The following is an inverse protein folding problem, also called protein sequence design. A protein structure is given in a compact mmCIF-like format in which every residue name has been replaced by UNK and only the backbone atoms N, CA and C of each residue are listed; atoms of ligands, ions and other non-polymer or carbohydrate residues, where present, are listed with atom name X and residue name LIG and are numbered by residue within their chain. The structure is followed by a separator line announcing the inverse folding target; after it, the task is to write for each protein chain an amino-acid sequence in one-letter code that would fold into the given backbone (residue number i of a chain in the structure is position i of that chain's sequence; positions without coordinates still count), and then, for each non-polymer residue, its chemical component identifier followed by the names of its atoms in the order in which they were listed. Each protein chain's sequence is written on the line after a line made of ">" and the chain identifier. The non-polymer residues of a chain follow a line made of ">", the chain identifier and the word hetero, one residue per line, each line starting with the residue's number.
data_IF_979768791113
#
_entry.id   IF_979768791113
#
_cell.length_a   1.000
_cell.length_b   1.000
_cell.length_c   1.000
_cell.angle_alpha   90.00
_cell.angle_beta   90.00
_cell.angle_gamma   90.00
#
_symmetry.space_group_name_H-M   'P 1'
#
loop_
_entity.id
_entity.type
_entity.pdbx_description
1 polymer ?
#
# COMPACT_ATOMS: atom_id res chain seq x y z
N UNK A 1 -15.76 -17.15 -1.69
CA UNK A 1 -15.50 -17.63 -2.48
C UNK A 1 -15.91 -16.25 -3.14
N UNK A 2 -15.47 -15.69 -4.06
CA UNK A 2 -15.82 -14.52 -4.95
C UNK A 2 -16.82 -14.46 -5.70
N UNK A 3 -17.28 -13.48 -5.89
CA UNK A 3 -18.83 -13.52 -6.78
C UNK A 3 -17.94 -13.69 -8.10
N UNK A 4 -18.68 -14.52 -9.08
CA UNK A 4 -18.43 -14.47 -10.64
C UNK A 4 -17.72 -13.71 -11.32
N UNK A 5 -18.21 -12.34 -11.28
CA UNK A 5 -18.03 -11.26 -11.61
C UNK A 5 -16.73 -10.56 -11.16
N UNK A 6 -16.78 -10.65 -9.74
CA UNK A 6 -14.99 -10.33 -8.94
C UNK A 6 -13.62 -11.27 -9.70
N UNK A 7 -14.07 -12.11 -10.06
CA UNK A 7 -13.15 -13.12 -10.32
C UNK A 7 -12.46 -12.42 -11.81
N UNK A 8 -12.95 -11.91 -12.11
CA UNK A 8 -12.36 -10.73 -13.69
C UNK A 8 -11.79 -9.86 -13.33
N UNK A 9 -11.73 -9.31 -12.05
CA UNK A 9 -11.47 -8.15 -11.52
C UNK A 9 -9.87 -8.07 -10.42
N UNK A 10 -9.83 -9.25 -10.30
CA UNK A 10 -9.01 -9.90 -9.11
C UNK A 10 -7.94 -10.82 -9.80
N UNK A 11 -6.58 -10.57 -9.36
CA UNK A 11 -5.44 -10.94 -10.08
C UNK A 11 -5.18 -12.35 -9.45
N UNK A 12 -5.74 -12.82 -8.13
CA UNK A 12 -5.49 -14.14 -7.52
C UNK A 12 -6.01 -13.89 -6.35
N UNK A 13 -6.36 -14.90 -5.45
CA UNK A 13 -7.32 -15.38 -4.04
C UNK A 13 -6.29 -15.59 -3.27
N UNK A 14 -5.13 -15.95 -4.03
CA UNK A 14 -3.54 -15.64 -2.94
C UNK A 14 -2.37 -15.25 -3.82
N UNK A 15 -1.55 -15.34 -3.09
CA UNK A 15 -0.17 -14.53 -3.31
C UNK A 15 0.28 -15.23 -4.23
N UNK A 16 0.57 -16.75 -4.90
CA UNK A 16 1.29 -17.04 -5.96
C UNK A 16 0.41 -16.86 -7.16
N UNK A 17 -0.51 -17.16 -6.81
CA UNK A 17 -2.03 -17.12 -8.08
C UNK A 17 -1.67 -15.46 -8.62
N UNK A 18 -1.70 -14.32 -8.07
CA UNK A 18 -1.27 -12.93 -8.11
C UNK A 18 -0.08 -12.56 -8.69
N UNK A 19 0.62 -13.54 -8.26
CA UNK A 19 2.49 -13.24 -8.83
C UNK A 19 2.08 -14.02 -9.80
N UNK A 20 1.67 -14.96 -10.64
CA UNK A 20 1.92 -15.58 -11.61
C UNK A 20 0.96 -14.83 -12.90
N UNK A 21 -0.34 -14.50 -12.36
CA UNK A 21 -0.95 -12.74 -13.37
C UNK A 21 -0.32 -11.84 -13.33
N UNK A 22 0.66 -11.40 -12.48
CA UNK A 22 1.90 -10.25 -12.07
C UNK A 22 2.73 -11.10 -13.56
N UNK A 23 3.54 -12.10 -13.29
CA UNK A 23 4.67 -12.40 -14.44
C UNK A 23 3.99 -12.37 -16.01
N UNK A 24 2.64 -12.88 -15.91
CA UNK A 24 2.19 -12.82 -17.57
C UNK A 24 2.48 -11.14 -17.75
N UNK A 25 1.71 -10.42 -17.13
CA UNK A 25 1.61 -8.80 -17.44
C UNK A 25 3.44 -8.75 -17.63
N UNK A 26 4.06 -8.45 -16.81
CA UNK A 26 6.02 -8.24 -17.31
C UNK A 26 6.30 -8.63 -18.50
N UNK A 27 5.96 -10.03 -18.87
CA UNK A 27 6.35 -10.74 -20.06
C UNK A 27 5.67 -9.64 -21.35
N UNK A 28 4.24 -9.18 -20.88
CA UNK A 28 3.71 -8.12 -22.34
C UNK A 28 4.39 -6.43 -21.99
N UNK A 29 5.37 -6.46 -20.85
CA UNK A 29 6.39 -5.53 -20.55
C UNK A 29 5.24 -4.33 -19.75
N UNK A 30 4.20 -4.76 -19.31
CA UNK A 30 3.43 -4.12 -18.34
C UNK A 30 3.61 -4.20 -16.82
N UNK A 31 4.03 -3.12 -16.10
CA UNK A 31 4.50 -3.03 -14.30
C UNK A 31 3.14 -3.51 -13.92
N UNK A 32 2.84 -4.00 -12.36
CA UNK A 32 1.78 -4.11 -11.56
C UNK A 32 1.63 -3.14 -10.19
N UNK A 33 0.94 -2.83 -9.97
CA UNK A 33 0.67 -2.22 -8.35
C UNK A 33 -0.47 -3.19 -8.02
N UNK A 34 -0.27 -4.08 -6.80
CA UNK A 34 -1.19 -5.11 -6.17
C UNK A 34 -1.38 -4.80 -4.63
N UNK A 35 -2.76 -4.91 -4.45
CA UNK A 35 -2.50 -4.46 -3.08
C UNK A 35 -4.13 -6.06 -2.75
N UNK A 36 -4.15 -6.10 -1.70
CA UNK A 36 -4.92 -6.75 -1.09
C UNK A 36 -6.58 -6.48 -0.74
N UNK A 37 -6.79 -7.26 -1.21
CA UNK A 37 -8.52 -7.23 -0.50
C UNK A 37 -9.11 -6.79 1.15
N UNK A 38 -9.44 -5.69 1.31
CA UNK A 38 -10.05 -5.44 2.30
C UNK A 38 -9.45 -3.74 2.73
N UNK A 39 -10.61 -4.03 3.94
CA UNK A 39 -11.07 -2.28 4.26
C UNK A 39 -11.73 -2.13 5.64
N UNK A 40 -11.64 -0.95 6.36
CA UNK A 40 -12.20 -0.48 7.43
C UNK A 40 -12.16 -1.73 8.48
N UNK A 41 -10.83 -2.32 8.88
CA UNK A 41 -10.63 -2.65 10.23
C UNK A 41 -10.30 -2.32 11.55
N UNK A 42 -11.72 -2.47 12.02
CA UNK A 42 -11.75 -2.57 13.66
C UNK A 42 -11.23 -3.35 15.08
N UNK A 43 -10.66 -4.71 14.16
CA UNK A 43 -10.19 -5.62 15.11
C UNK A 43 -8.65 -5.78 14.80
N UNK A 44 -7.93 -5.50 16.03
CA UNK A 44 -6.44 -5.31 15.51
C UNK A 44 -5.84 -6.41 15.12
N UNK A 45 -6.49 -7.97 15.61
CA UNK A 45 -6.07 -8.69 14.54
C UNK A 45 -5.82 -9.03 12.82
N UNK A 46 -7.25 -8.36 12.62
CA UNK A 46 -7.47 -8.27 11.34
C UNK A 46 -6.33 -7.27 10.96
N UNK A 47 -5.94 -6.51 11.18
CA UNK A 47 -4.92 -5.52 10.73
C UNK A 47 -3.64 -6.02 11.06
N UNK A 48 -3.49 -6.71 12.14
CA UNK A 48 -1.81 -7.44 12.32
C UNK A 48 -1.67 -8.47 11.05
N UNK A 49 -2.89 -9.49 10.78
CA UNK A 49 -2.43 -10.33 9.89
C UNK A 49 -2.37 -9.71 8.31
N UNK A 50 -3.30 -8.77 7.66
CA UNK A 50 -2.76 -8.00 6.47
C UNK A 50 -1.99 -7.19 6.45
N UNK A 51 -1.12 -6.85 7.78
CA UNK A 51 0.24 -5.90 7.47
C UNK A 51 1.46 -7.35 7.35
N UNK A 52 1.04 -8.98 8.18
CA UNK A 52 2.44 -9.80 7.83
C UNK A 52 1.97 -10.00 6.55
N UNK A 53 0.63 -10.01 6.00
CA UNK A 53 0.41 -10.44 4.61
C UNK A 53 0.91 -9.86 3.46
N UNK A 54 0.94 -8.05 3.63
CA UNK A 54 1.84 -7.31 2.77
C UNK A 54 3.39 -7.80 2.72
N UNK A 55 3.90 -7.74 4.26
CA UNK A 55 5.57 -8.69 4.30
C UNK A 55 5.67 -9.62 3.43
N UNK A 56 5.23 -10.51 3.57
CA UNK A 56 4.95 -11.92 3.06
C UNK A 56 5.11 -10.77 1.33
N UNK A 57 4.06 -10.75 0.77
CA UNK A 57 4.14 -10.13 -0.59
C UNK A 57 5.31 -9.32 -1.28
N UNK A 58 5.89 -8.81 -0.58
CA UNK A 58 6.94 -7.59 -0.92
C UNK A 58 8.33 -8.69 -1.05
N UNK A 59 8.21 -9.40 -0.39
CA UNK A 59 9.30 -11.04 -0.33
C UNK A 59 9.01 -11.73 -1.17
N UNK A 60 7.97 -12.53 -1.76
CA UNK A 60 7.61 -12.90 -2.73
C UNK A 60 7.73 -11.70 -4.31
N UNK A 61 7.62 -10.68 -4.29
CA UNK A 61 7.69 -10.11 -5.16
C UNK A 61 9.08 -9.97 -6.04
N UNK A 62 9.89 -9.57 -4.90
CA UNK A 62 11.30 -9.51 -4.83
C UNK A 62 11.83 -10.79 -5.34
N UNK A 63 11.64 -11.69 -4.27
CA UNK A 63 11.89 -13.69 -4.75
C UNK A 63 11.63 -13.78 -6.50
N UNK A 64 10.20 -13.22 -6.91
CA UNK A 64 10.23 -13.35 -8.07
C UNK A 64 10.84 -12.59 -9.13
N UNK A 65 11.63 -11.86 -8.84
CA UNK A 65 12.20 -10.77 -9.69
C UNK A 65 10.82 -9.70 -10.94
N UNK A 66 10.03 -9.81 -10.01
CA UNK A 66 8.72 -9.34 -10.99
C UNK A 66 9.39 -7.75 -10.46
N UNK A 67 8.53 -7.05 -11.84
CA UNK A 67 8.11 -5.69 -11.69
C UNK A 67 6.69 -5.51 -11.46
N UNK A 68 6.76 -5.46 -9.84
CA UNK A 68 5.72 -4.74 -9.39
C UNK A 68 5.68 -3.88 -8.24
N UNK A 69 5.28 -3.47 -7.88
CA UNK A 69 4.59 -2.74 -6.40
C UNK A 69 3.30 -2.84 -5.71
N UNK A 70 3.03 -2.85 -4.34
CA UNK A 70 2.09 -2.90 -3.85
C UNK A 70 1.33 -1.62 -3.44
N UNK A 71 0.01 -1.15 -3.47
CA UNK A 71 -0.28 -0.35 -2.83
C UNK A 71 -1.53 -0.71 -1.50
N UNK A 72 -1.21 0.13 -0.17
CA UNK A 72 -1.85 -0.42 0.84
C UNK A 72 -2.72 0.46 2.03
N UNK A 73 -3.96 0.27 1.75
CA UNK A 73 -4.80 1.16 2.55
C UNK A 73 -4.86 1.36 3.97
N UNK A 74 -4.97 2.82 4.49
CA UNK A 74 -5.13 2.75 5.74
C UNK A 74 -5.70 2.22 6.72
N UNK A 75 -6.86 2.12 6.26
CA UNK A 75 -7.83 1.58 7.23
C UNK A 75 -7.86 0.28 7.52
N UNK A 76 -7.09 -0.67 6.23
CA UNK A 76 -6.73 -2.24 6.31
C UNK A 76 -6.13 -2.73 7.62
N UNK A 77 -4.50 -1.71 7.81
CA UNK A 77 -3.54 -2.12 8.22
C UNK A 77 -3.96 -1.29 9.99
N UNK A 78 -4.90 -0.19 10.20
CA UNK A 78 -4.94 0.33 11.71
C UNK A 78 -5.47 0.94 11.30
N UNK A 79 -5.73 2.20 10.71
CA UNK A 79 -6.24 3.45 10.51
C UNK A 79 -7.57 3.80 11.59
N UNK A 80 -8.38 2.79 11.18
CA UNK A 80 -9.97 2.41 11.94
C UNK A 80 -9.63 2.47 13.40
N UNK A 81 -8.66 1.73 13.94
CA UNK A 81 -8.34 1.48 15.47
C UNK A 81 -7.51 2.52 16.03
N UNK A 82 -6.27 3.20 15.38
CA UNK A 82 -5.77 4.41 16.27
C UNK A 82 -4.76 4.62 14.87
N UNK A 83 -4.66 6.12 15.01
CA UNK A 83 -3.44 6.63 14.07
C UNK A 83 -1.64 5.92 14.44
N UNK A 84 -1.85 5.41 15.64
CA UNK A 84 -0.59 4.64 16.30
C UNK A 84 -0.20 3.52 15.82
N UNK A 85 -1.44 2.78 15.57
CA UNK A 85 -1.31 1.50 15.05
C UNK A 85 -1.47 1.23 13.11
N UNK A 86 -1.60 2.46 12.73
CA UNK A 86 -1.78 2.47 11.64
C UNK A 86 -0.11 2.45 11.45
N UNK A 87 0.36 3.74 12.04
CA UNK A 87 2.08 4.00 12.08
C UNK A 87 3.00 3.02 12.05
N UNK A 88 2.62 2.47 13.09
CA UNK A 88 3.21 0.53 12.97
C UNK A 88 3.34 0.30 12.22
N UNK A 89 2.08 -0.19 12.20
CA UNK A 89 1.77 -1.39 10.57
C UNK A 89 2.74 -0.88 9.30
N UNK A 90 2.45 0.45 9.20
CA UNK A 90 2.50 0.99 7.88
C UNK A 90 4.46 1.15 7.63
N UNK A 91 5.12 1.45 8.91
CA UNK A 91 6.57 1.74 9.29
C UNK A 91 6.98 -0.10 9.08
N UNK A 92 6.87 -1.05 9.54
CA UNK A 92 7.22 -2.27 9.13
C UNK A 92 6.64 -3.13 7.88
N UNK A 93 5.50 -2.43 7.32
CA UNK A 93 6.01 -2.79 5.78
C UNK A 93 6.53 -2.15 4.83
N UNK A 94 7.21 -1.17 5.01
CA UNK A 94 7.92 -0.27 4.32
C UNK A 94 9.28 -0.84 4.52
N UNK A 95 9.45 -0.66 5.62
CA UNK A 95 10.64 -1.52 6.36
C UNK A 95 10.92 -2.64 5.58
N UNK A 96 10.27 -3.80 5.82
CA UNK A 96 10.31 -5.31 4.69
C UNK A 96 10.47 -4.78 3.33
N UNK A 97 9.83 -3.75 2.13
CA UNK A 97 9.41 -3.19 1.12
C UNK A 97 11.21 -2.94 0.83
N UNK A 98 11.28 -1.79 1.68
CA UNK A 98 12.66 -1.49 1.60
C UNK A 98 14.20 -2.47 1.28
N UNK A 99 14.18 -3.56 2.50
CA UNK A 99 14.83 -4.47 2.34
C UNK A 99 14.95 -5.25 1.04
N UNK A 100 13.33 -5.48 0.55
CA UNK A 100 12.95 -6.64 -0.43
C UNK A 100 13.49 -5.62 -2.15
N UNK A 101 13.51 -4.28 -1.97
CA UNK A 101 13.70 -3.58 -3.07
C UNK A 101 12.36 -2.96 -3.94
N UNK A 102 11.40 -3.34 -2.95
CA UNK A 102 9.86 -3.19 -3.21
C UNK A 102 9.13 -1.82 -3.21
N UNK A 103 8.93 -0.95 -4.29
CA UNK A 103 8.24 0.53 -3.91
C UNK A 103 6.78 0.14 -3.52
N UNK A 104 6.21 0.77 -2.38
CA UNK A 104 5.11 1.14 -1.49
C UNK A 104 3.98 2.41 -1.84
N UNK A 105 3.26 2.26 -2.57
CA UNK A 105 1.66 3.31 -2.46
C UNK A 105 1.08 2.97 -1.18
N UNK A 106 1.09 4.65 -0.72
CA UNK A 106 -0.19 4.44 0.01
C UNK A 106 -1.67 4.78 -0.09
N UNK A 107 -2.41 4.48 0.06
CA UNK A 107 -3.90 5.39 -1.11
C UNK A 107 -4.33 6.25 0.13
N UNK A 108 -5.38 7.56 -0.18
CA UNK A 108 -5.68 8.29 0.59
C UNK A 108 -6.80 8.19 0.69
N UNK A 109 -7.94 7.66 1.63
CA UNK A 109 -9.11 6.91 1.90
C UNK A 109 -10.18 8.25 2.21
N UNK A 110 -10.22 8.41 3.75
CA UNK A 110 -10.77 8.98 4.13
C UNK A 110 -10.71 10.60 4.11
N UNK A 111 -11.86 11.60 4.26
CA UNK A 111 -11.59 13.23 4.62
C UNK A 111 -10.87 13.23 5.92
N UNK A 112 -11.44 12.92 6.90
CA UNK A 112 -11.03 12.71 7.97
C UNK A 112 -9.84 12.43 8.95
N UNK A 113 -8.82 11.41 7.72
CA UNK A 113 -7.85 10.63 7.90
C UNK A 113 -6.56 11.47 7.46
N UNK A 114 -6.91 12.23 6.25
CA UNK A 114 -5.61 12.42 5.57
C UNK A 114 -4.65 12.59 6.48
N UNK A 115 -4.44 13.94 7.84
CA UNK A 115 -3.80 14.42 8.23
C UNK A 115 -2.40 13.25 9.46
N UNK A 116 -3.24 12.31 9.70
CA UNK A 116 -2.48 10.85 10.33
C UNK A 116 -1.96 9.92 8.64
N UNK A 117 -2.72 9.56 7.71
CA UNK A 117 -1.89 9.60 6.88
C UNK A 117 -0.67 9.72 6.00
N UNK A 118 -1.25 11.50 6.08
CA UNK A 118 0.35 11.86 5.72
C UNK A 118 1.53 12.01 6.89
N UNK A 119 1.14 12.32 7.73
CA UNK A 119 1.84 12.41 8.87
C UNK A 119 2.49 10.85 8.97
N UNK A 120 2.49 9.83 9.08
CA UNK A 120 3.12 8.37 9.07
C UNK A 120 3.69 7.96 7.55
N UNK A 121 3.06 8.66 6.58
CA UNK A 121 3.99 8.37 5.12
C UNK A 121 4.90 9.45 5.01
N UNK A 122 5.13 10.67 5.60
CA UNK A 122 6.11 11.49 5.86
C UNK A 122 7.71 11.21 6.73
N UNK A 123 6.85 10.90 7.81
CA UNK A 123 7.47 9.97 8.58
C UNK A 123 8.52 8.88 8.05
N UNK A 124 7.59 7.51 7.39
CA UNK A 124 8.37 6.53 7.16
C UNK A 124 8.93 7.15 6.10
N UNK A 125 8.69 8.04 4.56
CA UNK A 125 9.64 8.07 3.66
C UNK A 125 11.00 8.98 3.93
N UNK A 126 11.16 9.16 5.45
CA UNK A 126 11.96 10.00 5.94
C UNK A 126 13.63 9.02 5.75
N UNK A 127 13.14 7.99 6.42
CA UNK A 127 14.30 6.72 6.22
C UNK A 127 14.09 5.79 5.04
N UNK A 128 12.97 5.76 4.22
CA UNK A 128 13.01 4.97 3.41
C UNK A 128 11.96 5.65 2.08
N UNK A 129 12.96 5.93 1.40
CA UNK A 129 12.50 7.59 -0.15
C UNK A 129 11.98 6.82 -1.22
N UNK A 130 11.57 5.10 -1.10
CA UNK A 130 11.26 4.42 -2.04
C UNK A 130 9.46 4.13 -2.29
N UNK A 131 8.81 5.28 -1.84
CA UNK A 131 7.98 5.23 -1.40
C UNK A 131 6.42 6.42 -1.60
N UNK A 132 5.12 6.38 -2.13
CA UNK A 132 4.58 7.01 -2.70
C UNK A 132 2.88 6.96 -1.77
N UNK A 133 2.38 8.45 -2.09
CA UNK A 133 0.91 8.80 -1.61
C UNK A 133 0.41 8.63 -3.03
N UNK A 134 -0.94 8.33 -2.87
CA UNK A 134 -2.09 8.81 -3.53
C UNK A 134 -2.56 9.50 -3.16
N UNK A 135 -2.66 11.15 -3.65
CA UNK A 135 -3.83 12.12 -3.41
C UNK A 135 -5.06 12.54 -3.83
N UNK A 136 -6.54 12.38 -3.38
CA UNK A 136 -7.22 12.93 -4.15
C UNK A 136 -7.65 14.72 -4.78
N UNK A 137 -7.07 14.35 -5.96
CA UNK A 137 -7.44 16.21 -6.27
C UNK A 137 -8.65 16.60 -6.27
N UNK A 138 -9.90 16.13 -5.87
CA UNK A 138 -10.60 16.50 -5.70
C UNK A 138 -11.48 17.81 -4.23
N UNK A 139 -10.14 17.23 -3.35
CA UNK A 139 -10.40 17.52 -2.25
C UNK A 139 -9.87 19.06 -1.75
N UNK A 140 -10.75 20.21 -1.06
CA UNK A 140 -10.12 21.81 -1.61
C UNK A 140 -8.83 21.70 -0.64
N UNK A 141 -8.55 20.59 0.56
CA UNK A 141 -7.67 20.65 1.47
C UNK A 141 -5.93 20.09 0.24
N UNK A 142 -5.92 19.44 -0.91
CA UNK A 142 -5.47 18.92 -1.60
C UNK A 142 -4.26 20.00 -2.27
N UNK A 143 -4.44 21.16 -2.46
CA UNK A 143 -2.95 21.88 -2.88
C UNK A 143 -2.06 22.28 -1.33
N UNK A 144 -2.64 22.36 -0.40
CA UNK A 144 -1.95 22.55 0.84
C UNK A 144 -1.42 21.01 1.26
N UNK A 145 -1.94 20.27 0.71
CA UNK A 145 -1.36 18.72 1.54
C UNK A 145 0.29 18.22 0.29
N UNK A 146 0.00 18.77 -0.82
CA UNK A 146 0.72 19.13 -2.04
C UNK A 146 2.25 19.47 -1.42
N UNK A 147 1.96 20.91 -1.01
CA UNK A 147 2.94 21.89 -0.37
C UNK A 147 3.67 21.30 0.75
N UNK A 148 3.09 20.20 1.59
CA UNK A 148 3.71 19.55 2.74
C UNK A 148 4.34 18.59 2.08
N UNK A 149 4.62 17.60 1.27
CA UNK A 149 4.94 16.56 0.19
C UNK A 149 5.94 17.15 -0.67
N UNK A 150 5.91 18.32 -0.96
CA UNK A 150 6.66 19.02 -2.13
C UNK A 150 8.46 18.85 -1.66
N UNK A 151 8.62 19.23 -0.15
CA UNK A 151 10.04 18.78 0.59
C UNK A 151 9.92 17.84 0.92
N UNK A 152 9.54 16.48 0.43
CA UNK A 152 10.03 15.15 1.80
C UNK A 152 10.16 14.69 0.21
N UNK A 153 10.86 13.21 0.57
CA UNK A 153 11.56 12.03 -1.00
C UNK A 153 10.01 11.42 -1.50
N UNK A 154 8.54 11.75 -0.86
CA UNK A 154 7.41 11.10 -1.43
C UNK A 154 7.46 11.13 -2.29
N UNK A 155 6.82 10.47 -2.69
CA UNK A 155 6.16 10.23 -4.51
C UNK A 155 4.94 10.61 -4.41
N UNK A 156 4.55 11.25 -5.31
CA UNK A 156 3.17 11.69 -5.62
C UNK A 156 2.54 10.90 -6.75
N UNK A 157 0.73 10.42 -6.75
CA UNK A 157 0.23 9.88 -7.44
C UNK A 157 -1.43 10.35 -7.13
#
# INVERSE_FOLDING_TARGET
>A
MLPPIADRFVAGADIPTALDHTRALNDDGVGAILNLLGEHYDASENATQDTETYIRFVEEIAAAGLDARISVKPSQVGLDISDETFADNLARIVDAAAEAGVFVWVDMEDHTTIDATLDAVIDCAGDHPDMGLCVQANMKRTRDDLRRLVETPVTVR
#
